data_IF_828700222954
#
_entry.id   IF_828700222954
#
_cell.length_a   1.000
_cell.length_b   1.000
_cell.length_c   1.000
_cell.angle_alpha   90.00
_cell.angle_beta   90.00
_cell.angle_gamma   90.00
#
_symmetry.space_group_name_H-M   'P 1'
#
loop_
_entity.id
_entity.type
_entity.pdbx_description
1 polymer ?
#
# COMPACT_ATOMS: atom_id res chain seq x y z
N UNK A 1 21.22 21.00 27.79
CA UNK A 1 20.23 20.80 27.09
C UNK A 1 20.74 21.26 25.61
N UNK A 2 20.26 19.86 24.80
CA UNK A 2 20.80 20.60 23.48
C UNK A 2 19.23 19.46 22.57
N UNK A 3 18.24 20.73 21.95
CA UNK A 3 17.00 20.12 21.63
C UNK A 3 17.64 20.15 19.92
N UNK A 4 17.91 18.80 19.62
CA UNK A 4 17.99 18.47 18.41
C UNK A 4 16.19 18.54 17.24
N UNK A 5 15.67 20.01 17.99
CA UNK A 5 14.54 19.70 16.94
C UNK A 5 14.63 19.98 15.45
N UNK A 6 15.33 18.66 14.70
CA UNK A 6 15.65 19.07 13.34
C UNK A 6 13.86 18.61 12.74
N UNK A 7 13.33 20.05 12.71
CA UNK A 7 12.07 19.84 12.19
C UNK A 7 11.92 18.94 10.66
N UNK A 8 11.80 17.91 10.47
CA UNK A 8 11.52 16.80 9.63
C UNK A 8 10.18 17.68 8.28
N UNK A 9 11.00 18.44 7.54
CA UNK A 9 10.18 18.78 6.26
C UNK A 9 9.46 17.91 5.53
N UNK A 10 8.18 17.75 6.07
CA UNK A 10 7.35 16.79 5.92
C UNK A 10 6.07 17.39 5.32
N UNK A 11 5.36 16.86 3.88
CA UNK A 11 4.62 17.20 3.24
C UNK A 11 3.10 16.42 2.82
N UNK A 12 2.54 16.87 2.53
CA UNK A 12 1.19 16.39 2.78
C UNK A 12 -0.18 16.83 1.24
N UNK A 13 -0.82 16.01 0.11
CA UNK A 13 -1.54 16.10 -0.66
C UNK A 13 -3.04 16.04 0.04
N UNK A 14 -3.75 16.97 -0.46
CA UNK A 14 -5.10 16.55 0.09
C UNK A 14 -6.00 16.79 -1.55
N UNK A 15 -6.48 15.83 -1.72
CA UNK A 15 -7.56 15.71 -3.22
C UNK A 15 -8.62 16.79 -2.69
N UNK A 16 -9.50 16.99 -4.03
CA UNK A 16 -10.47 17.74 -3.58
C UNK A 16 -10.58 18.62 -2.43
N UNK A 17 -9.42 19.70 -2.55
CA UNK A 17 -9.20 20.71 -1.68
C UNK A 17 -9.71 22.04 -1.97
N UNK A 18 -10.67 22.35 -2.90
CA UNK A 18 -10.94 23.08 -3.51
C UNK A 18 -12.65 23.87 -2.62
N UNK A 19 -13.32 22.70 -2.53
CA UNK A 19 -14.35 23.01 -1.71
C UNK A 19 -14.37 21.89 -0.26
N UNK A 20 -16.18 22.14 -0.13
CA UNK A 20 -16.23 21.50 1.38
C UNK A 20 -15.51 20.78 2.30
N UNK A 21 -15.70 19.17 2.63
CA UNK A 21 -14.97 18.78 3.17
C UNK A 21 -13.13 18.83 2.87
N UNK A 22 -12.26 18.65 2.08
CA UNK A 22 -10.98 19.16 1.31
C UNK A 22 -10.23 19.97 1.92
N UNK A 23 -11.46 21.20 1.35
CA UNK A 23 -10.96 22.48 1.90
C UNK A 23 -10.51 22.63 3.34
N UNK A 24 -11.36 22.21 3.76
CA UNK A 24 -11.70 22.26 5.46
C UNK A 24 -10.21 21.85 5.94
N UNK A 25 -10.24 20.41 5.74
CA UNK A 25 -8.79 19.56 5.90
C UNK A 25 -7.63 20.08 6.02
N UNK A 26 -7.72 20.82 4.11
CA UNK A 26 -6.46 22.12 4.14
C UNK A 26 -6.55 23.18 4.90
N UNK A 27 -7.40 23.88 5.43
CA UNK A 27 -7.41 25.05 6.23
C UNK A 27 -6.78 24.97 7.26
N UNK A 28 -7.44 23.29 8.04
CA UNK A 28 -6.68 23.01 9.46
C UNK A 28 -4.84 22.38 9.54
N UNK A 29 -4.59 21.59 8.41
CA UNK A 29 -3.16 21.72 7.62
C UNK A 29 -2.53 22.96 7.91
N UNK A 30 -2.83 23.59 7.59
CA UNK A 30 -1.94 25.15 7.23
C UNK A 30 -1.51 25.56 8.26
N UNK A 31 -2.26 25.44 9.30
CA UNK A 31 -2.36 25.92 10.67
C UNK A 31 -1.58 25.30 11.73
N UNK A 32 -0.82 24.10 11.17
CA UNK A 32 -0.03 22.89 11.98
C UNK A 32 1.29 23.56 11.87
N UNK A 33 2.45 22.81 12.74
CA UNK A 33 3.60 22.90 12.80
C UNK A 33 4.14 21.18 12.21
N UNK A 34 3.44 20.84 12.11
CA UNK A 34 4.02 19.45 11.38
C UNK A 34 4.27 19.22 9.82
N UNK A 35 3.60 20.14 8.81
CA UNK A 35 4.01 19.98 7.20
C UNK A 35 3.93 21.43 7.17
N UNK A 36 5.68 21.18 6.98
CA UNK A 36 5.86 22.18 6.13
C UNK A 36 5.55 22.69 4.61
N UNK A 37 4.81 21.39 3.95
CA UNK A 37 4.38 21.61 2.48
C UNK A 37 2.97 20.77 2.67
N UNK A 38 2.16 21.66 1.92
CA UNK A 38 0.51 21.26 1.61
C UNK A 38 0.80 21.57 0.05
N UNK A 39 0.36 20.16 -0.21
CA UNK A 39 -0.46 20.58 -1.53
C UNK A 39 -2.20 20.31 -1.99
N UNK A 40 -2.36 20.99 -2.23
CA UNK A 40 -4.02 21.13 -2.38
C UNK A 40 -4.39 20.73 -3.79
N UNK A 41 -5.31 19.68 -4.20
CA UNK A 41 -5.86 19.37 -5.79
C UNK A 41 -6.98 19.51 -5.70
N UNK A 42 -6.96 19.88 -6.81
CA UNK A 42 -8.71 20.59 -7.48
C UNK A 42 -8.36 19.98 -9.32
N UNK A 43 -9.68 19.73 -9.94
CA UNK A 43 -10.18 19.68 -10.86
C UNK A 43 -9.72 20.72 -12.12
N UNK A 44 -9.20 22.14 -11.73
CA UNK A 44 -9.40 22.96 -12.73
C UNK A 44 -8.28 24.00 -12.21
N UNK A 45 -7.68 24.90 -12.94
CA UNK A 45 -6.93 25.77 -12.53
C UNK A 45 -7.34 27.24 -11.78
N UNK A 46 -8.49 27.46 -12.45
CA UNK A 46 -9.68 28.32 -11.90
C UNK A 46 -9.89 27.93 -10.85
N UNK A 47 -10.72 26.89 -10.37
CA UNK A 47 -10.65 26.15 -8.70
C UNK A 47 -9.29 26.13 -7.96
N UNK A 48 -8.49 25.84 -8.35
CA UNK A 48 -7.23 26.13 -7.17
C UNK A 48 -7.04 27.29 -6.86
N UNK A 49 -7.13 28.26 -8.36
CA UNK A 49 -6.46 29.71 -8.19
C UNK A 49 -7.26 30.07 -7.09
N UNK A 50 -8.25 29.66 -7.10
CA UNK A 50 -9.60 30.97 -6.33
C UNK A 50 -9.30 30.10 -4.66
N UNK A 51 -9.16 28.98 -4.18
CA UNK A 51 -8.88 28.03 -3.39
C UNK A 51 -7.69 28.79 -2.87
N UNK A 52 -6.45 29.06 -3.29
CA UNK A 52 -4.84 29.62 -3.09
C UNK A 52 -4.91 31.14 -2.70
N UNK A 53 -5.97 31.94 -3.17
CA UNK A 53 -6.12 33.26 -3.05
C UNK A 53 -6.74 33.43 -2.15
N UNK A 54 -7.73 32.79 -1.44
CA UNK A 54 -8.47 32.74 -0.43
C UNK A 54 -7.64 32.13 0.81
N UNK A 55 -7.13 31.27 0.65
CA UNK A 55 -5.95 30.52 2.10
C UNK A 55 -4.94 31.69 2.06
N UNK A 56 -4.60 32.65 1.16
CA UNK A 56 -3.30 33.51 1.09
C UNK A 56 -4.19 34.93 1.27
N UNK A 57 -5.08 35.35 1.39
CA UNK A 57 -6.16 36.35 1.93
C UNK A 57 -6.63 35.85 3.56
N UNK A 58 -6.42 34.71 4.10
CA UNK A 58 -6.88 35.04 5.67
C UNK A 58 -5.72 34.15 6.19
N UNK A 59 -4.51 34.06 5.82
CA UNK A 59 -3.25 34.14 6.53
C UNK A 59 -2.21 34.91 5.47
N UNK A 60 -2.32 36.01 6.22
CA UNK A 60 -1.37 37.11 5.78
C UNK A 60 -0.12 36.64 6.13
N UNK A 61 0.59 35.67 6.95
CA UNK A 61 2.17 35.59 7.07
C UNK A 61 1.56 33.69 7.48
N UNK A 62 2.10 33.10 6.14
CA UNK A 62 2.48 31.35 6.39
C UNK A 62 3.58 31.42 7.05
N UNK A 63 3.86 31.44 8.02
CA UNK A 63 5.61 31.23 9.14
C UNK A 63 6.39 29.57 8.24
N UNK A 64 7.07 29.80 7.15
CA UNK A 64 7.88 28.98 6.29
C UNK A 64 6.90 27.78 5.93
N UNK A 65 5.86 27.86 5.67
CA UNK A 65 4.90 27.30 4.66
C UNK A 65 4.81 27.34 3.37
N UNK A 66 4.41 26.35 2.97
CA UNK A 66 4.63 26.16 1.38
C UNK A 66 2.95 25.61 1.11
N UNK A 67 2.29 26.45 0.07
CA UNK A 67 0.89 25.85 -0.29
C UNK A 67 0.67 25.90 -1.98
N UNK A 68 0.85 24.71 -2.34
CA UNK A 68 1.19 24.50 -3.80
C UNK A 68 -0.12 24.44 -4.02
N UNK A 69 -0.80 24.15 -5.25
CA UNK A 69 -1.95 24.07 -6.22
C UNK A 69 -1.16 23.17 -7.29
N UNK A 70 -2.16 21.81 -7.06
CA UNK A 70 -2.20 20.80 -7.97
C UNK A 70 -3.29 21.07 -8.55
N UNK A 71 -2.83 20.77 -10.37
CA UNK A 71 -4.47 20.76 -11.20
C UNK A 71 -3.91 19.81 -11.51
N UNK A 72 -5.06 18.40 -11.61
CA UNK A 72 -4.90 17.05 -12.42
C UNK A 72 -6.44 16.66 -12.78
N UNK A 73 -6.76 16.47 -14.10
CA UNK A 73 -8.08 16.04 -14.36
C UNK A 73 -8.04 14.93 -14.59
N UNK A 74 -8.81 13.75 -13.62
CA UNK A 74 -9.35 12.33 -14.21
C UNK A 74 -9.87 12.04 -15.22
N UNK A 75 -10.29 13.16 -15.89
CA UNK A 75 -11.40 12.98 -16.61
C UNK A 75 -11.35 12.30 -18.02
N UNK A 76 -10.64 12.66 -18.91
CA UNK A 76 -10.14 12.71 -20.06
C UNK A 76 -8.44 12.60 -20.12
N UNK A 77 -8.33 11.28 -21.18
CA UNK A 77 -6.57 11.15 -21.49
C UNK A 77 -6.75 9.80 -22.28
N UNK A 78 -6.80 9.84 -23.51
CA UNK A 78 -5.74 7.99 -23.85
C UNK A 78 -4.36 8.07 -23.88
N UNK A 79 -4.03 8.68 -22.70
CA UNK A 79 -1.95 8.71 -22.91
C UNK A 79 -1.81 7.71 -21.91
N UNK A 80 -1.00 6.51 -22.42
CA UNK A 80 -0.82 5.49 -22.15
C UNK A 80 0.78 5.83 -20.91
N UNK A 81 0.73 7.01 -20.56
CA UNK A 81 2.06 7.54 -19.80
C UNK A 81 1.04 9.20 -19.02
N UNK A 82 0.70 8.59 -18.19
CA UNK A 82 0.26 9.17 -16.69
C UNK A 82 -0.78 10.48 -16.88
N UNK A 83 -1.46 11.12 -15.61
CA UNK A 83 -2.37 12.37 -15.49
C UNK A 83 -1.15 13.65 -15.88
N UNK A 84 -1.36 14.59 -16.87
CA UNK A 84 -0.44 15.81 -16.53
C UNK A 84 -0.97 16.71 -15.25
N UNK A 85 0.00 17.24 -14.43
CA UNK A 85 -0.11 18.19 -13.49
C UNK A 85 0.45 19.34 -13.89
N UNK A 86 -0.44 20.48 -13.66
CA UNK A 86 -0.27 22.06 -13.35
C UNK A 86 0.04 21.82 -11.99
N UNK A 87 1.10 22.91 -11.52
CA UNK A 87 1.46 23.29 -10.52
C UNK A 87 1.29 25.25 -10.46
N UNK A 88 0.52 25.45 -9.14
CA UNK A 88 0.41 27.12 -8.61
C UNK A 88 0.87 27.04 -7.82
N UNK A 89 2.09 28.01 -7.28
CA UNK A 89 2.79 28.31 -6.45
C UNK A 89 2.24 30.02 -6.89
N UNK A 90 1.68 29.93 -6.04
CA UNK A 90 1.27 32.22 -5.58
C UNK A 90 2.54 32.56 -5.10
N UNK A 91 3.10 32.11 -4.05
CA UNK A 91 4.28 32.54 -3.25
C UNK A 91 4.97 33.12 -4.26
N UNK A 92 5.70 32.23 -5.36
CA UNK A 92 6.78 32.40 -5.99
C UNK A 92 5.95 33.37 -7.52
N UNK A 93 4.83 33.14 -7.58
CA UNK A 93 4.00 33.76 -8.85
C UNK A 93 4.24 32.86 -10.06
N UNK A 94 4.36 31.65 -9.91
CA UNK A 94 5.18 30.43 -10.93
C UNK A 94 4.18 29.74 -11.36
N UNK A 95 3.75 29.33 -12.36
CA UNK A 95 2.94 28.32 -12.96
C UNK A 95 3.64 26.92 -13.40
N UNK A 96 3.80 26.07 -13.36
CA UNK A 96 4.62 24.60 -13.54
C UNK A 96 3.41 24.01 -14.27
N UNK A 97 4.11 23.06 -15.29
CA UNK A 97 3.49 21.73 -15.80
C UNK A 97 4.40 20.44 -16.19
N UNK A 98 4.27 19.94 -15.48
CA UNK A 98 4.76 18.73 -15.51
C UNK A 98 3.32 17.42 -16.44
N UNK A 99 4.95 16.84 -16.72
CA UNK A 99 4.33 15.06 -18.08
C UNK A 99 3.44 14.39 -16.86
N UNK A 100 3.76 13.85 -15.98
CA UNK A 100 2.52 13.01 -15.67
C UNK A 100 2.88 13.38 -13.60
N UNK A 101 2.04 12.23 -13.26
CA UNK A 101 2.16 12.38 -12.30
C UNK A 101 3.46 12.10 -10.98
N UNK A 102 3.90 10.85 -12.05
CA UNK A 102 5.12 10.35 -11.54
C UNK A 102 6.47 11.14 -11.48
N UNK A 103 6.52 12.32 -12.07
CA UNK A 103 7.29 13.11 -12.34
C UNK A 103 7.51 14.01 -11.21
N UNK A 104 6.33 14.73 -11.16
CA UNK A 104 5.40 15.29 -9.58
C UNK A 104 6.15 14.74 -8.02
N UNK A 105 5.83 13.61 -8.32
CA UNK A 105 6.25 12.44 -7.00
C UNK A 105 7.42 12.68 -6.55
N UNK A 106 8.08 12.63 -8.02
CA UNK A 106 9.84 12.51 -8.06
C UNK A 106 10.31 14.40 -7.54
N UNK A 107 9.75 15.02 -7.98
CA UNK A 107 10.37 16.60 -7.52
C UNK A 107 9.60 16.63 -6.21
N UNK A 108 8.43 16.79 -5.77
CA UNK A 108 8.42 16.54 -4.53
C UNK A 108 7.37 15.42 -3.84
N UNK A 109 8.79 14.68 -2.79
CA UNK A 109 8.50 13.46 -2.03
C UNK A 109 6.99 13.97 -1.04
N UNK A 110 6.24 13.11 -1.40
CA UNK A 110 5.35 13.00 -0.97
C UNK A 110 5.46 12.15 0.56
N UNK A 111 5.14 12.98 1.89
CA UNK A 111 4.57 12.07 2.99
C UNK A 111 3.43 11.73 3.48
N UNK A 112 2.45 12.42 3.13
CA UNK A 112 1.29 11.55 2.96
C UNK A 112 0.42 11.97 2.42
N UNK A 113 -1.11 11.60 2.13
CA UNK A 113 -2.05 11.77 1.08
C UNK A 113 -3.31 11.32 1.96
N UNK A 114 -4.55 12.02 1.59
CA UNK A 114 -5.57 12.30 1.57
C UNK A 114 -6.45 12.29 0.44
N UNK A 115 -7.42 11.31 -0.06
CA UNK A 115 -7.87 10.61 -1.00
C UNK A 115 -9.34 11.44 -0.55
N UNK A 116 -9.74 12.57 -0.86
CA UNK A 116 -11.11 12.90 -0.20
C UNK A 116 -11.71 12.32 -1.39
N UNK A 117 -12.80 11.80 -0.89
CA UNK A 117 -13.89 11.30 -2.46
C UNK A 117 -15.13 12.09 -1.83
N UNK A 118 -15.68 13.06 -2.37
CA UNK A 118 -16.70 14.03 -1.42
C UNK A 118 -17.30 14.27 -2.92
N UNK A 119 -18.22 13.91 -3.46
CA UNK A 119 -18.74 14.69 -4.97
C UNK A 119 -20.60 14.19 -4.65
N UNK A 120 -21.08 15.22 -4.21
CA UNK A 120 -22.49 14.96 -4.20
C UNK A 120 -23.56 15.32 -5.32
N UNK A 121 -23.73 13.94 -6.18
CA UNK A 121 -24.80 13.98 -7.18
C UNK A 121 -25.64 12.75 -6.77
N UNK A 122 -27.27 12.97 -6.94
CA UNK A 122 -27.89 12.82 -6.77
C UNK A 122 -28.29 12.54 -7.86
N UNK A 123 -28.67 11.27 -8.57
CA UNK A 123 -28.92 10.90 -10.21
C UNK A 123 -29.85 9.47 -9.93
N UNK A 124 -31.23 9.47 -9.83
CA UNK A 124 -31.84 8.02 -10.37
C UNK A 124 -31.50 6.89 -11.18
N UNK A 125 -30.93 5.41 -10.89
CA UNK A 125 -29.94 5.15 -11.56
C UNK A 125 -30.82 5.23 -13.07
N UNK A 126 -32.16 5.38 -13.29
CA UNK A 126 -32.78 4.80 -14.42
C UNK A 126 -32.55 6.66 -15.43
N UNK A 127 -32.19 7.45 -14.49
CA UNK A 127 -31.81 8.82 -15.33
C UNK A 127 -30.42 8.77 -15.75
N UNK A 128 -29.70 8.02 -15.45
CA UNK A 128 -28.35 8.23 -15.54
C UNK A 128 -27.88 7.99 -17.31
N UNK A 129 -27.08 8.25 -17.62
CA UNK A 129 -26.25 8.51 -19.15
C UNK A 129 -25.07 7.99 -19.08
N UNK A 130 -24.76 7.70 -20.27
CA UNK A 130 -23.18 6.95 -20.41
C UNK A 130 -22.09 7.84 -20.33
N UNK A 131 -22.22 8.78 -20.44
CA UNK A 131 -21.07 10.37 -20.03
C UNK A 131 -21.67 10.39 -18.50
N UNK A 132 -22.14 10.10 -17.71
CA UNK A 132 -22.56 10.39 -16.28
C UNK A 132 -21.79 9.46 -15.88
N UNK A 133 -22.40 8.34 -16.27
CA UNK A 133 -21.45 6.77 -15.24
C UNK A 133 -20.31 6.81 -15.79
N UNK A 134 -19.58 7.37 -16.94
CA UNK A 134 -18.42 7.37 -17.20
C UNK A 134 -17.63 8.27 -16.29
N UNK A 135 -17.68 9.32 -16.19
CA UNK A 135 -17.80 10.46 -15.41
C UNK A 135 -17.47 10.00 -13.74
N UNK A 136 -18.71 9.63 -13.76
CA UNK A 136 -18.51 8.52 -11.48
C UNK A 136 -16.82 7.73 -11.60
N UNK A 137 -17.31 7.01 -12.47
CA UNK A 137 -16.40 5.62 -12.46
C UNK A 137 -15.00 6.39 -13.04
N UNK A 138 -14.48 7.32 -13.41
CA UNK A 138 -13.34 8.05 -13.63
C UNK A 138 -12.85 8.97 -12.26
N UNK A 139 -13.78 9.52 -11.97
CA UNK A 139 -13.65 10.66 -10.77
C UNK A 139 -13.68 9.30 -8.92
N UNK A 140 -14.60 8.26 -9.23
CA UNK A 140 -14.84 7.84 -7.79
C UNK A 140 -13.77 6.41 -7.85
N UNK A 141 -13.38 6.15 -8.55
CA UNK A 141 -12.51 4.83 -9.02
C UNK A 141 -11.19 5.01 -9.80
N UNK A 142 -10.87 5.23 -10.81
CA UNK A 142 -10.20 5.01 -11.46
C UNK A 142 -8.93 6.27 -11.14
N UNK A 143 -9.10 7.46 -11.01
CA UNK A 143 -8.45 8.28 -10.59
C UNK A 143 -7.73 7.91 -9.40
N UNK A 144 -8.43 7.49 -8.53
CA UNK A 144 -8.02 7.23 -7.31
C UNK A 144 -7.01 5.81 -6.97
N UNK A 145 -7.53 4.80 -7.97
CA UNK A 145 -6.42 3.32 -8.07
C UNK A 145 -5.36 4.12 -8.72
N UNK A 146 -5.38 4.72 -9.65
CA UNK A 146 -3.96 5.92 -10.31
C UNK A 146 -3.06 6.33 -9.11
N UNK A 147 -3.64 7.13 -8.67
CA UNK A 147 -3.17 8.10 -7.15
C UNK A 147 -2.19 6.97 -6.64
N UNK A 148 -3.16 6.26 -5.96
CA UNK A 148 -3.20 5.27 -4.60
C UNK A 148 -1.86 4.32 -5.10
N UNK A 149 -1.26 3.49 -6.52
CA UNK A 149 -0.69 2.96 -7.40
C UNK A 149 0.21 4.07 -7.67
N UNK A 150 0.13 5.34 -8.04
CA UNK A 150 1.58 5.87 -8.39
C UNK A 150 2.34 6.55 -6.75
N UNK A 151 1.84 6.32 -6.08
CA UNK A 151 2.29 6.95 -4.95
C UNK A 151 3.17 5.67 -3.81
N UNK A 152 2.45 4.53 -3.98
CA UNK A 152 2.93 3.80 -3.39
C UNK A 152 3.82 2.76 -4.34
N UNK A 153 4.07 2.96 -5.58
CA UNK A 153 4.94 2.60 -6.24
C UNK A 153 6.58 3.61 -5.82
N UNK A 154 5.98 4.86 -6.07
CA UNK A 154 7.00 5.62 -5.54
C UNK A 154 7.54 5.86 -4.21
N UNK A 155 7.25 4.82 -3.29
CA UNK A 155 7.11 5.25 -1.63
C UNK A 155 8.00 3.94 -1.49
N UNK A 156 7.26 2.75 -2.38
CA UNK A 156 8.04 1.16 -1.72
C UNK A 156 9.89 1.80 -2.22
N UNK A 157 10.08 2.30 -3.40
CA UNK A 157 11.06 2.47 -3.95
C UNK A 157 12.18 3.33 -2.89
N UNK A 158 11.52 4.53 -2.73
CA UNK A 158 12.12 5.38 -2.30
C UNK A 158 12.35 5.65 -0.38
N UNK A 159 11.12 4.71 0.55
CA UNK A 159 11.14 4.60 1.97
C UNK A 159 11.48 3.46 2.35
N UNK A 160 11.88 2.24 1.56
CA UNK A 160 13.38 1.66 2.14
C UNK A 160 14.14 1.75 2.58
N UNK A 161 14.86 3.06 2.09
CA UNK A 161 16.00 4.12 2.16
C UNK A 161 16.16 4.75 3.57
N UNK A 162 14.92 5.28 3.72
CA UNK A 162 14.53 6.09 5.05
C UNK A 162 14.01 6.06 6.63
N UNK A 163 12.62 4.99 6.16
CA UNK A 163 11.71 4.40 7.41
C UNK A 163 10.54 5.45 8.14
N UNK A 164 10.75 6.46 6.82
CA UNK A 164 9.51 7.52 7.90
C UNK A 164 8.34 6.95 7.34
N UNK A 165 7.10 7.04 8.73
CA UNK A 165 6.00 6.88 8.64
C UNK A 165 5.41 8.00 7.20
N UNK A 166 5.12 7.56 6.46
CA UNK A 166 4.01 7.31 5.18
C UNK A 166 2.58 6.90 5.70
N UNK A 167 1.44 7.62 5.44
CA UNK A 167 0.35 7.21 5.43
C UNK A 167 -0.72 8.08 4.08
N UNK A 168 -1.46 6.60 3.55
CA UNK A 168 -2.67 6.94 2.75
C UNK A 168 -4.00 7.36 3.51
N UNK A 169 -4.51 8.02 3.41
CA UNK A 169 -5.67 8.27 4.18
C UNK A 169 -6.99 8.50 3.08
N UNK A 170 -8.11 7.77 3.21
CA UNK A 170 -8.92 7.69 2.10
C UNK A 170 -10.57 8.05 2.88
N UNK A 171 -11.04 8.92 2.28
CA UNK A 171 -12.45 9.27 3.07
C UNK A 171 -13.48 9.21 1.92
N UNK A 172 -14.54 7.90 2.82
CA UNK A 172 -15.40 7.93 1.64
C UNK A 172 -16.86 8.40 2.40
N UNK A 173 -17.69 9.37 1.30
CA UNK A 173 -18.81 9.48 2.17
C UNK A 173 -20.33 8.50 1.32
N UNK A 174 -20.85 7.80 2.26
CA UNK A 174 -21.74 7.11 2.38
C UNK A 174 -22.93 7.73 2.27
N UNK A 175 -23.66 7.77 1.30
CA UNK A 175 -25.44 8.20 2.10
C UNK A 175 -25.84 7.32 2.41
N UNK A 176 -25.91 6.03 2.05
CA UNK A 176 -26.97 4.90 2.70
C UNK A 176 -25.81 4.49 4.07
N UNK A 177 -26.34 3.90 5.09
CA UNK A 177 -25.70 3.28 6.23
C UNK A 177 -26.58 2.00 5.97
N UNK A 178 -26.69 0.98 5.60
CA UNK A 178 -27.83 0.08 5.17
C UNK A 178 -27.82 -1.08 6.66
N UNK A 179 -27.19 -0.47 7.51
CA UNK A 179 -27.95 -0.90 8.96
C UNK A 179 -28.43 -0.02 9.69
N UNK A 180 -28.42 1.42 9.03
CA UNK A 180 -29.70 2.44 9.91
C UNK A 180 -30.50 2.80 8.85
N UNK A 181 -30.34 3.37 7.89
CA UNK A 181 -30.78 4.74 6.95
C UNK A 181 -30.72 3.94 5.45
N UNK A 182 -32.08 3.87 4.98
CA UNK A 182 -31.86 3.63 3.30
C UNK A 182 -32.77 4.73 2.54
N UNK A 183 -31.68 5.52 2.32
CA UNK A 183 -32.12 6.69 1.40
C UNK A 183 -31.97 6.06 -0.42
N UNK A 184 -33.05 6.02 -1.03
CA UNK A 184 -33.48 5.46 -2.43
C UNK A 184 -32.97 6.98 -3.42
N UNK A 185 -31.96 6.10 -4.36
CA UNK A 185 -31.67 7.59 -5.78
C UNK A 185 -30.33 7.23 -5.81
N UNK A 186 -29.53 7.10 -4.92
CA UNK A 186 -28.20 6.99 -4.77
C UNK A 186 -27.33 5.69 -4.74
N UNK A 187 -27.33 5.10 -5.45
CA UNK A 187 -27.16 3.43 -5.77
C UNK A 187 -25.44 3.36 -6.57
N UNK A 188 -25.29 4.66 -7.31
CA UNK A 188 -24.15 4.17 -8.27
C UNK A 188 -23.34 4.13 -7.32
N UNK A 189 -23.34 5.70 -6.84
CA UNK A 189 -22.78 6.83 -5.63
C UNK A 189 -22.16 6.17 -4.20
N UNK A 190 -23.05 5.06 -3.86
CA UNK A 190 -23.13 4.35 -2.60
C UNK A 190 -22.32 3.22 -3.10
N UNK A 191 -22.33 2.54 -4.31
CA UNK A 191 -21.45 1.57 -4.83
C UNK A 191 -19.73 2.27 -4.89
N UNK A 192 -19.73 2.96 -5.58
CA UNK A 192 -18.36 3.88 -5.79
C UNK A 192 -17.53 3.75 -4.33
N UNK A 193 -18.01 4.30 -3.87
CA UNK A 193 -17.62 4.89 -2.43
C UNK A 193 -17.34 3.38 -1.38
N UNK A 194 -18.11 2.34 -1.67
CA UNK A 194 -18.12 1.81 -1.28
C UNK A 194 -16.68 0.40 -1.65
N UNK A 195 -16.30 0.44 -2.66
CA UNK A 195 -15.33 0.75 -3.57
C UNK A 195 -13.77 1.04 -2.75
N UNK A 196 -13.97 2.66 -2.66
CA UNK A 196 -12.71 2.92 -2.18
C UNK A 196 -12.56 2.57 -0.55
N UNK A 197 -13.57 2.24 0.09
CA UNK A 197 -13.67 1.21 1.64
C UNK A 197 -12.85 0.09 1.31
N UNK A 198 -13.65 -1.07 0.47
CA UNK A 198 -12.97 -1.72 0.21
C UNK A 198 -11.05 -2.07 -0.16
N UNK A 199 -11.24 -1.11 -1.33
CA UNK A 199 -9.55 -0.73 -1.76
C UNK A 199 -8.73 -0.65 -0.15
N UNK A 200 -9.50 0.63 0.30
CA UNK A 200 -8.29 0.92 1.36
C UNK A 200 -8.29 -0.43 2.26
N UNK A 201 -9.21 -1.21 2.56
CA UNK A 201 -8.63 -2.31 3.65
C UNK A 201 -8.06 -3.23 2.43
N UNK A 202 -8.14 -3.55 1.10
CA UNK A 202 -7.19 -4.67 0.79
C UNK A 202 -5.76 -3.97 0.25
N UNK A 203 -5.66 -2.81 0.44
CA UNK A 203 -4.36 -2.39 0.35
C UNK A 203 -3.73 -2.18 1.62
N UNK A 204 -4.53 -2.23 2.66
CA UNK A 204 -3.84 -2.48 3.96
C UNK A 204 -3.48 -3.69 4.33
N UNK A 205 -4.11 -4.51 4.07
CA UNK A 205 -3.92 -6.29 4.21
C UNK A 205 -2.52 -6.46 2.64
N UNK A 206 -2.39 -5.86 1.94
CA UNK A 206 -1.20 -6.32 0.68
C UNK A 206 -0.12 -5.48 1.21
N UNK A 207 -0.09 -3.99 1.40
CA UNK A 207 0.84 -2.95 1.73
C UNK A 207 1.24 -2.70 2.97
N UNK A 208 0.25 -2.65 3.71
CA UNK A 208 0.15 -1.91 5.31
C UNK A 208 0.31 -3.14 6.20
N UNK A 209 0.29 -4.35 5.82
CA UNK A 209 0.81 -5.61 6.88
C UNK A 209 2.05 -5.56 6.73
N UNK A 210 2.99 -5.37 5.59
CA UNK A 210 4.08 -5.87 4.97
C UNK A 210 4.92 -4.67 5.16
N UNK A 211 4.80 -3.51 5.00
CA UNK A 211 5.44 -1.89 5.29
C UNK A 211 5.02 -1.55 6.70
N UNK A 212 5.18 -1.82 7.63
CA UNK A 212 5.45 -1.13 9.44
C UNK A 212 5.37 0.78 9.23
N UNK A 213 6.15 1.14 7.93
CA UNK A 213 6.22 2.45 7.61
C UNK A 213 5.15 3.47 6.76
N UNK A 214 4.42 2.63 6.28
CA UNK A 214 3.20 2.54 5.82
C UNK A 214 1.82 2.26 6.24
N UNK A 215 0.98 3.50 6.89
CA UNK A 215 -0.24 3.52 7.09
C UNK A 215 -1.01 3.70 6.05
N UNK A 216 -2.04 2.68 6.58
CA UNK A 216 -3.15 2.63 5.25
C UNK A 216 -4.77 2.97 6.21
N UNK A 217 -5.45 4.13 6.10
CA UNK A 217 -6.49 4.49 7.10
C UNK A 217 -7.64 5.12 5.86
N UNK A 218 -9.00 4.47 6.25
CA UNK A 218 -10.42 4.66 5.82
C UNK A 218 -11.13 5.31 6.55
N UNK A 219 -12.22 6.60 6.61
CA UNK A 219 -13.05 7.03 7.42
C UNK A 219 -14.23 6.87 5.98
N UNK A 220 -15.12 6.16 6.70
CA UNK A 220 -16.46 5.86 6.21
C UNK A 220 -17.48 7.43 6.64
N UNK A 221 -17.79 7.83 6.19
CA UNK A 221 -18.56 8.87 6.69
C UNK A 221 -20.27 9.29 6.45
N UNK A 222 -21.01 8.45 6.90
CA UNK A 222 -22.31 8.47 6.53
C UNK A 222 -23.07 9.73 6.45
N UNK A 223 -23.65 10.37 5.69
CA UNK A 223 -24.95 11.06 5.50
C UNK A 223 -23.64 12.36 5.00
N UNK A 224 -22.20 12.42 4.46
CA UNK A 224 -22.00 13.71 4.16
C UNK A 224 -21.30 14.15 2.88
N UNK A 225 -22.33 15.55 2.40
CA UNK A 225 -22.18 16.04 0.90
C UNK A 225 -20.88 16.73 0.70
N UNK A 226 -20.48 17.22 0.07
CA UNK A 226 -19.51 18.02 0.27
C UNK A 226 -19.74 19.39 -0.68
N UNK A 227 -21.04 19.31 -1.06
CA UNK A 227 -21.07 20.70 -1.32
C UNK A 227 -22.08 22.05 -0.21
N UNK A 228 -22.92 21.15 0.90
CA UNK A 228 -23.37 22.14 1.50
C UNK A 228 -24.05 20.74 2.45
N UNK A 229 -23.66 20.79 3.72
CA UNK A 229 -24.46 19.36 4.70
C UNK A 229 -25.68 19.40 3.89
N UNK A 230 -25.89 18.12 3.88
CA UNK A 230 -27.21 17.74 3.75
C UNK A 230 -27.88 18.08 2.06
N UNK A 231 -28.07 16.83 1.16
CA UNK A 231 -29.24 16.93 0.48
C UNK A 231 -30.58 16.30 1.63
N UNK A 232 -31.05 17.68 1.23
CA UNK A 232 -32.65 17.48 2.09
C UNK A 232 -32.28 17.37 3.33
N UNK A 233 -31.66 19.04 4.40
CA UNK A 233 -32.02 18.94 5.79
C UNK A 233 -33.12 18.43 6.60
N UNK A 234 -34.24 18.78 5.55
CA UNK A 234 -35.63 17.94 5.62
C UNK A 234 -35.78 16.52 5.68
N UNK A 235 -34.89 15.61 5.28
CA UNK A 235 -35.44 13.78 5.27
C UNK A 235 -34.46 14.11 6.51
N UNK A 236 -32.84 14.73 6.69
CA UNK A 236 -32.29 14.38 8.16
C UNK A 236 -32.93 14.98 9.20
N UNK A 237 -33.62 15.86 9.06
CA UNK A 237 -34.31 16.08 10.28
C UNK A 237 -35.70 15.10 10.19
N UNK A 238 -36.44 14.27 9.18
CA UNK A 238 -37.28 13.33 9.18
C UNK A 238 -37.05 11.99 9.93
N UNK A 239 -35.65 12.17 9.29
CA UNK A 239 -35.07 11.36 10.03
C UNK A 239 -34.53 10.96 11.28
N UNK A 240 -34.54 11.84 12.41
CA UNK A 240 -34.02 12.57 12.93
C UNK A 240 -32.46 12.14 13.65
N UNK A 241 -31.30 12.14 12.14
CA UNK A 241 -29.96 12.02 12.29
C UNK A 241 -29.62 13.02 12.83
N UNK A 242 -28.79 12.95 14.00
CA UNK A 242 -27.31 13.93 14.42
C UNK A 242 -26.59 13.58 13.84
N UNK A 243 -26.39 14.65 12.80
CA UNK A 243 -24.88 14.96 11.55
C UNK A 243 -23.91 15.30 12.70
N UNK A 244 -22.61 14.65 11.95
CA UNK A 244 -21.51 15.00 12.35
C UNK A 244 -21.13 16.66 11.08
N UNK A 245 -20.44 17.38 11.96
CA UNK A 245 -20.57 18.49 11.07
C UNK A 245 -19.25 18.62 10.39
N UNK A 246 -19.06 19.20 8.59
CA UNK A 246 -17.65 19.03 8.37
C UNK A 246 -16.55 19.54 9.39
N UNK A 247 -16.58 20.59 10.28
CA UNK A 247 -15.67 21.06 11.07
C UNK A 247 -14.99 20.11 12.06
N UNK A 248 -16.79 18.73 12.72
CA UNK A 248 -16.25 18.00 13.63
C UNK A 248 -15.51 16.73 13.06
N UNK A 249 -15.55 16.23 11.72
CA UNK A 249 -15.22 15.58 10.92
C UNK A 249 -13.40 16.24 10.40
N UNK A 250 -13.76 16.81 10.13
CA UNK A 250 -11.96 17.45 9.41
C UNK A 250 -11.41 17.55 10.63
N UNK A 251 -11.93 17.85 12.42
CA UNK A 251 -11.23 18.14 13.77
C UNK A 251 -10.49 16.60 13.83
N UNK A 252 -11.27 15.59 13.47
CA UNK A 252 -11.07 14.21 13.98
C UNK A 252 -10.09 13.45 13.04
N UNK A 253 -10.39 13.82 11.66
CA UNK A 253 -9.11 13.18 10.61
C UNK A 253 -7.41 13.54 10.93
N UNK A 254 -8.16 15.27 10.92
CA UNK A 254 -6.29 16.07 11.34
C UNK A 254 -5.98 15.94 12.62
N UNK A 255 -7.22 15.52 13.57
CA UNK A 255 -6.18 15.10 14.95
C UNK A 255 -5.80 13.70 15.02
N UNK A 256 -6.22 12.60 14.66
CA UNK A 256 -5.88 11.63 14.13
C UNK A 256 -4.15 11.68 13.64
N UNK A 257 -4.47 11.94 12.18
CA UNK A 257 -3.30 12.21 11.50
C UNK A 257 -2.07 13.18 12.07
N UNK A 258 -2.14 14.14 12.90
CA UNK A 258 -1.55 14.40 13.52
C UNK A 258 -0.75 14.07 14.79
N UNK A 259 -1.48 13.34 15.82
CA UNK A 259 -1.56 12.63 17.07
C UNK A 259 -0.46 11.33 16.58
N UNK A 260 -0.53 10.95 15.37
CA UNK A 260 0.27 10.18 14.73
C UNK A 260 1.91 10.09 14.38
N UNK A 261 2.12 11.77 14.44
CA UNK A 261 2.81 12.32 13.59
C UNK A 261 3.71 13.02 15.21
N UNK A 262 3.40 12.83 16.43
CA UNK A 262 3.42 13.98 17.66
C UNK A 262 3.95 12.61 18.62
N UNK A 263 3.50 11.08 18.07
CA UNK A 263 3.74 10.05 19.01
C UNK A 263 4.93 8.81 18.19
N UNK A 264 6.08 9.34 18.09
CA UNK A 264 7.27 8.22 17.83
C UNK A 264 7.78 8.40 19.78
N UNK A 265 7.14 8.16 20.47
CA UNK A 265 7.55 8.51 22.07
C UNK A 265 6.49 6.89 22.79
N UNK A 266 5.42 6.99 22.86
CA UNK A 266 4.79 6.21 23.69
C UNK A 266 3.78 4.88 22.44
N UNK A 267 3.56 3.51 23.20
CA UNK A 267 3.05 2.43 22.40
C UNK A 267 1.23 2.88 22.67
N UNK A 268 1.16 1.88 21.03
CA UNK A 268 -0.01 1.28 20.17
C UNK A 268 -1.30 1.54 21.33
N UNK A 269 -2.38 1.61 20.98
CA UNK A 269 -3.66 0.77 20.82
C UNK A 269 -3.82 1.03 19.48
N UNK A 270 -3.79 -0.07 18.82
CA UNK A 270 -4.21 -0.87 17.46
C UNK A 270 -5.80 -1.24 17.64
N UNK A 271 -5.95 -0.95 16.45
CA UNK A 271 -7.64 -1.47 15.64
C UNK A 271 -7.50 -3.09 15.83
N UNK A 272 -8.24 -3.85 16.47
CA UNK A 272 -7.93 -5.68 16.47
C UNK A 272 -8.46 -5.59 15.33
N UNK A 273 -7.09 -6.01 14.51
CA UNK A 273 -6.84 -7.00 13.21
C UNK A 273 -6.99 -8.73 14.27
N UNK A 274 -7.16 -9.45 14.07
CA UNK A 274 -7.29 -10.89 15.00
C UNK A 274 -5.72 -11.72 14.40
N UNK A 275 -5.70 -10.88 13.09
CA UNK A 275 -4.29 -11.64 12.71
C UNK A 275 -3.09 -10.78 12.07
N UNK A 276 -2.09 -11.53 13.17
CA UNK A 276 -0.78 -11.33 13.38
C UNK A 276 -0.15 -11.70 12.25
N UNK A 277 0.48 -10.97 11.26
CA UNK A 277 1.84 -11.42 10.23
C UNK A 277 2.43 -12.27 10.37
N UNK A 278 3.55 -13.45 10.59
CA UNK A 278 4.47 -14.04 10.74
C UNK A 278 5.56 -13.90 9.80
N UNK A 279 6.88 -13.14 9.76
CA UNK A 279 7.79 -13.66 9.01
C UNK A 279 8.93 -14.42 9.40
N UNK A 280 9.17 -15.43 8.26
CA UNK A 280 10.54 -16.19 8.98
C UNK A 280 11.60 -15.83 8.38
N UNK A 281 12.45 -15.92 9.01
CA UNK A 281 14.37 -15.43 8.90
C UNK A 281 15.05 -16.70 9.52
N UNK A 282 15.95 -16.66 8.70
CA UNK A 282 16.88 -17.48 8.96
C UNK A 282 17.76 -17.69 10.23
N UNK A 283 17.66 -18.44 10.79
CA UNK A 283 18.74 -18.29 12.23
C UNK A 283 19.91 -18.06 11.83
N UNK A 284 20.68 -18.09 10.92
CA UNK A 284 22.04 -18.14 10.83
C UNK A 284 22.26 -16.49 10.13
N UNK A 285 21.75 -16.67 8.98
CA UNK A 285 21.71 -14.55 8.21
C UNK A 285 21.23 -13.57 8.62
N UNK A 286 20.00 -14.12 9.51
CA UNK A 286 18.91 -13.21 9.98
C UNK A 286 18.29 -12.85 8.91
N UNK A 287 18.62 -13.22 7.63
CA UNK A 287 17.52 -13.01 6.27
C UNK A 287 16.04 -13.31 6.64
N UNK A 288 15.17 -12.47 5.80
CA UNK A 288 13.81 -12.72 5.86
C UNK A 288 13.46 -13.84 4.76
N UNK A 289 13.49 -14.62 4.29
CA UNK A 289 12.86 -15.86 3.57
C UNK A 289 11.66 -16.09 2.99
N UNK A 290 10.49 -15.74 3.73
CA UNK A 290 9.17 -16.26 3.94
C UNK A 290 8.42 -14.99 4.56
N UNK A 291 6.94 -15.48 4.24
CA UNK A 291 6.04 -14.86 4.87
C UNK A 291 4.68 -16.10 5.40
N UNK A 292 3.81 -15.71 6.47
CA UNK A 292 2.59 -16.60 6.39
C UNK A 292 1.16 -16.35 5.78
N UNK A 293 1.87 -14.77 4.59
CA UNK A 293 0.99 -14.24 4.51
C UNK A 293 1.32 -14.99 2.55
N UNK A 294 1.88 -16.05 2.50
CA UNK A 294 1.66 -16.82 0.96
C UNK A 294 0.83 -18.08 1.39
N UNK A 295 0.20 -18.39 2.57
CA UNK A 295 -0.31 -19.72 2.91
C UNK A 295 0.43 -20.68 3.34
N UNK A 296 1.47 -20.37 4.06
CA UNK A 296 2.58 -21.25 4.70
C UNK A 296 1.87 -22.62 4.94
N UNK A 297 2.32 -23.82 4.35
CA UNK A 297 1.62 -25.41 4.91
C UNK A 297 2.89 -26.03 5.53
N UNK A 298 2.39 -26.54 6.58
CA UNK A 298 4.14 -28.11 7.26
C UNK A 298 3.67 -28.71 6.80
N UNK A 299 4.53 -29.29 6.11
CA UNK A 299 4.84 -30.71 5.32
C UNK A 299 6.43 -31.71 6.22
N UNK A 300 5.66 -32.40 6.40
CA UNK A 300 6.17 -33.34 6.76
C UNK A 300 6.91 -33.08 9.01
N UNK A 301 6.29 -31.84 9.15
CA UNK A 301 6.65 -32.03 10.09
C UNK A 301 8.09 -30.80 10.52
N UNK A 302 8.78 -30.44 8.89
CA UNK A 302 10.12 -30.28 8.71
C UNK A 302 10.28 -29.17 8.19
N UNK A 303 9.24 -29.30 6.87
CA UNK A 303 9.40 -28.14 5.88
C UNK A 303 7.81 -27.48 5.96
N UNK A 304 8.68 -25.64 5.88
CA UNK A 304 7.29 -24.97 5.73
C UNK A 304 7.37 -24.76 4.03
N UNK A 305 6.10 -24.89 3.09
CA UNK A 305 5.73 -24.91 2.23
C UNK A 305 4.90 -23.84 1.66
N UNK A 306 4.98 -23.22 0.55
CA UNK A 306 4.26 -21.86 0.24
C UNK A 306 3.83 -21.57 -1.36
N UNK A 307 3.05 -21.89 -1.87
CA UNK A 307 2.48 -21.74 -3.27
C UNK A 307 3.26 -20.27 -3.38
N UNK A 308 3.55 -20.21 -4.69
CA UNK A 308 3.71 -18.72 -5.60
C UNK A 308 3.17 -18.53 -6.54
N UNK A 309 3.45 -17.35 -6.97
CA UNK A 309 2.73 -16.98 -8.84
C UNK A 309 4.20 -16.16 -9.45
N UNK A 310 4.07 -16.22 -10.48
CA UNK A 310 4.24 -15.63 -11.54
C UNK A 310 3.93 -14.00 -11.63
N UNK A 311 4.66 -13.26 -11.58
CA UNK A 311 4.64 -11.30 -11.81
C UNK A 311 5.38 -10.58 -12.49
N UNK A 312 4.45 -9.88 -13.55
CA UNK A 312 5.61 -9.01 -14.46
C UNK A 312 5.76 -7.70 -13.54
N UNK A 313 7.37 -7.69 -14.12
CA UNK A 313 8.24 -6.45 -12.87
C UNK A 313 9.03 -5.77 -14.40
N UNK A 314 8.32 -4.66 -14.85
CA UNK A 314 9.10 -3.56 -15.65
C UNK A 314 9.73 -1.79 -15.15
N UNK A 315 10.29 -1.41 -15.78
CA UNK A 315 11.17 -0.23 -15.09
C UNK A 315 9.74 0.94 -14.81
N UNK A 316 9.47 0.24 -13.33
CA UNK A 316 8.56 0.89 -12.57
C UNK A 316 7.45 0.59 -12.37
N UNK A 317 6.80 -0.07 -13.49
CA UNK A 317 5.42 -0.71 -12.59
C UNK A 317 5.68 -2.18 -12.78
N UNK A 318 5.07 -2.59 -11.46
CA UNK A 318 4.93 -3.70 -10.86
C UNK A 318 3.59 -4.29 -10.85
N UNK A 319 3.01 -5.36 -11.78
CA UNK A 319 1.70 -5.55 -12.09
C UNK A 319 2.10 -7.07 -11.23
N UNK A 320 1.48 -7.37 -9.96
CA UNK A 320 1.13 -8.29 -9.08
C UNK A 320 -0.25 -9.00 -9.25
N UNK A 321 -1.10 -8.00 -10.25
CA UNK A 321 -2.30 -8.60 -11.12
C UNK A 321 -2.36 -9.78 -11.83
N UNK A 322 -1.44 -9.56 -12.55
CA UNK A 322 -1.69 -10.39 -13.82
C UNK A 322 -0.51 -11.52 -13.46
N UNK A 323 -1.05 -12.53 -13.05
CA UNK A 323 -0.48 -14.09 -13.44
C UNK A 323 -0.89 -15.00 -15.33
N UNK A 324 0.50 -14.47 -15.61
CA UNK A 324 0.86 -15.03 -17.08
C UNK A 324 0.66 -16.48 -16.78
N UNK A 325 -0.20 -16.70 -17.39
CA UNK A 325 -0.16 -18.38 -17.57
C UNK A 325 0.81 -18.96 -18.32
N UNK A 326 0.92 -20.18 -18.19
CA UNK A 326 2.23 -20.50 -18.38
C UNK A 326 2.32 -20.83 -19.84
N UNK A 327 1.15 -20.93 -20.66
CA UNK A 327 0.75 -20.77 -22.03
C UNK A 327 0.87 -19.29 -22.88
N UNK A 328 1.04 -18.36 -22.13
CA UNK A 328 0.63 -16.98 -23.13
C UNK A 328 2.06 -16.07 -22.44
N UNK A 329 2.79 -17.07 -21.89
CA UNK A 329 4.67 -16.14 -21.86
C UNK A 329 5.46 -15.55 -23.08
N UNK A 330 5.07 -15.99 -24.32
CA UNK A 330 5.95 -15.46 -25.22
C UNK A 330 5.55 -14.75 -26.12
N UNK A 331 4.25 -14.30 -25.86
CA UNK A 331 3.85 -13.32 -26.80
C UNK A 331 3.80 -11.71 -26.39
N UNK A 332 4.18 -11.84 -25.65
CA UNK A 332 3.35 -10.17 -25.00
C UNK A 332 4.38 -9.62 -23.68
N UNK A 333 5.61 -9.98 -23.65
CA UNK A 333 6.90 -8.92 -23.08
C UNK A 333 7.29 -7.97 -23.84
N UNK A 334 6.60 -6.72 -23.36
CA UNK A 334 7.04 -5.09 -23.67
C UNK A 334 9.01 -4.88 -23.21
N UNK A 335 9.63 -4.25 -24.27
CA UNK A 335 11.00 -3.94 -24.36
C UNK A 335 11.44 -3.87 -22.30
N UNK A 336 11.83 -4.59 -21.68
CA UNK A 336 12.31 -4.17 -20.46
C UNK A 336 11.52 -4.44 -19.13
N UNK A 337 10.17 -5.30 -19.58
CA UNK A 337 9.35 -6.25 -18.86
C UNK A 337 10.16 -7.73 -18.55
N UNK A 338 10.26 -8.42 -16.63
CA UNK A 338 10.95 -9.85 -16.73
C UNK A 338 9.56 -10.00 -16.11
N UNK A 339 9.80 -11.56 -16.15
CA UNK A 339 8.46 -12.50 -15.55
C UNK A 339 9.64 -12.82 -14.12
N UNK A 340 9.05 -12.55 -12.83
CA UNK A 340 9.63 -13.38 -11.86
C UNK A 340 8.87 -13.80 -10.87
N UNK A 341 9.15 -14.82 -9.85
CA UNK A 341 8.58 -15.73 -8.84
C UNK A 341 7.85 -14.59 -7.74
N UNK A 342 6.97 -14.17 -7.68
CA UNK A 342 6.77 -13.25 -6.37
C UNK A 342 7.42 -13.41 -4.92
N UNK A 343 7.60 -14.71 -4.57
CA UNK A 343 7.95 -15.00 -3.10
C UNK A 343 9.52 -14.22 -3.50
N UNK A 344 10.52 -15.08 -4.75
CA UNK A 344 12.00 -14.35 -4.68
C UNK A 344 11.47 -13.25 -4.90
N UNK A 345 11.18 -12.11 -5.54
CA UNK A 345 11.24 -10.75 -5.87
C UNK A 345 10.99 -10.40 -4.30
N UNK A 346 9.97 -10.47 -3.62
CA UNK A 346 9.59 -9.96 -2.37
C UNK A 346 10.15 -10.35 -1.46
N UNK A 347 11.58 -11.13 -1.27
CA UNK A 347 12.27 -11.10 -0.01
C UNK A 347 13.05 -11.12 -1.08
N UNK A 348 13.34 -10.56 -1.94
CA UNK A 348 15.07 -10.13 -2.71
C UNK A 348 15.82 -11.39 -2.67
N UNK A 349 15.30 -12.69 -3.14
CA UNK A 349 16.00 -13.98 -2.82
C UNK A 349 17.49 -13.96 -4.43
N UNK A 350 18.17 -14.53 -3.97
CA UNK A 350 19.40 -14.45 -4.70
C UNK A 350 19.81 -16.17 -5.46
N UNK A 351 19.40 -16.23 -6.61
CA UNK A 351 19.21 -17.42 -7.48
C UNK A 351 20.86 -17.63 -7.29
N UNK A 352 20.68 -18.93 -6.93
CA UNK A 352 22.44 -19.55 -6.94
C UNK A 352 22.41 -21.15 -7.24
N UNK A 353 23.52 -21.65 -7.95
CA UNK A 353 23.70 -22.81 -8.38
C UNK A 353 24.34 -24.19 -7.58
N UNK A 354 23.81 -25.11 -8.29
CA UNK A 354 24.37 -26.12 -7.46
C UNK A 354 24.83 -27.57 -8.07
N UNK A 355 25.64 -28.20 -8.09
CA UNK A 355 25.68 -29.43 -8.80
C UNK A 355 25.24 -30.46 -7.41
N UNK A 356 25.17 -31.21 -8.23
CA UNK A 356 24.28 -32.82 -6.57
C UNK A 356 25.24 -32.96 -6.03
N UNK A 357 27.14 -32.65 -6.06
CA UNK A 357 27.57 -33.40 -5.05
C UNK A 357 27.94 -31.69 -4.13
N UNK A 358 28.18 -30.29 -4.68
CA UNK A 358 28.31 -29.24 -3.76
C UNK A 358 26.87 -29.27 -3.34
N UNK A 359 25.82 -29.54 -3.53
CA UNK A 359 24.53 -29.24 -2.77
C UNK A 359 24.38 -30.22 -1.02
N UNK A 360 24.87 -31.52 -1.73
CA UNK A 360 24.75 -32.66 -0.73
C UNK A 360 26.20 -32.42 0.66
N UNK A 361 26.87 -31.24 0.10
CA UNK A 361 27.76 -30.64 0.88
C UNK A 361 27.76 -29.86 1.61
N UNK A 362 27.12 -28.99 1.25
CA UNK A 362 26.41 -27.31 1.62
C UNK A 362 25.35 -28.14 2.82
N UNK A 363 24.19 -28.84 2.13
CA UNK A 363 23.17 -29.32 3.24
C UNK A 363 23.50 -30.01 4.48
N UNK A 364 24.44 -31.01 4.00
CA UNK A 364 24.86 -32.22 5.45
C UNK A 364 25.85 -30.63 6.51
N UNK A 365 26.36 -30.03 5.82
CA UNK A 365 26.89 -28.88 6.49
C UNK A 365 25.59 -28.10 7.58
N UNK A 366 24.75 -27.52 6.82
CA UNK A 366 23.68 -26.62 7.05
C UNK A 366 22.84 -27.59 8.45
N UNK A 367 22.51 -28.89 8.19
CA UNK A 367 21.41 -29.42 8.92
C UNK A 367 22.72 -29.90 10.28
N UNK A 368 24.14 -30.13 10.18
CA UNK A 368 24.59 -30.39 11.61
C UNK A 368 24.51 -28.77 12.38
N UNK A 369 24.64 -27.88 11.74
CA UNK A 369 24.54 -26.45 12.39
C UNK A 369 22.89 -26.38 13.15
N UNK A 370 22.07 -26.70 12.29
CA UNK A 370 20.84 -26.47 12.74
C UNK A 370 20.55 -27.93 14.25
N UNK A 371 21.16 -28.84 13.55
CA UNK A 371 20.82 -30.14 14.98
C UNK A 371 21.56 -29.07 16.18
N UNK A 372 22.59 -28.69 16.13
CA UNK A 372 23.19 -28.51 16.80
C UNK A 372 22.82 -27.41 17.56
N UNK A 373 21.78 -26.69 17.40
CA UNK A 373 21.09 -25.08 17.76
C UNK A 373 19.87 -26.26 18.66
N UNK A 374 19.37 -27.07 17.84
CA UNK A 374 17.94 -27.98 18.47
C UNK A 374 18.71 -28.52 19.65
N UNK A 375 20.09 -29.30 19.66
CA UNK A 375 19.87 -29.89 20.79
C UNK A 375 20.26 -29.26 22.22
N UNK A 376 20.34 -27.58 21.97
CA UNK A 376 20.03 -26.24 22.58
C UNK A 376 19.16 -25.39 23.12
N UNK A 377 18.33 -25.45 22.40
CA UNK A 377 16.63 -24.90 22.30
C UNK A 377 15.75 -25.96 22.44
N UNK A 378 15.85 -26.54 21.47
CA UNK A 378 14.95 -27.54 21.60
C UNK A 378 14.68 -29.49 21.64
N UNK A 379 15.52 -29.76 22.27
CA UNK A 379 16.37 -31.46 22.11
C UNK A 379 15.03 -32.48 22.24
N UNK A 380 13.71 -32.34 22.13
CA UNK A 380 12.90 -33.03 21.33
C UNK A 380 12.44 -33.06 20.28
N UNK A 381 12.87 -31.89 19.56
CA UNK A 381 12.61 -31.91 18.35
C UNK A 381 13.90 -32.63 17.33
N UNK A 382 14.91 -32.75 17.67
CA UNK A 382 15.96 -33.21 16.80
C UNK A 382 15.76 -35.14 16.49
N UNK A 383 14.75 -35.67 17.20
CA UNK A 383 14.82 -37.18 15.88
C UNK A 383 13.62 -36.64 14.98
N UNK A 384 13.02 -35.72 15.35
CA UNK A 384 11.72 -35.45 14.25
C UNK A 384 12.52 -34.45 13.12
N UNK A 385 13.59 -33.97 13.55
CA UNK A 385 14.27 -32.91 12.16
C UNK A 385 15.33 -34.04 11.72
N UNK A 386 15.92 -34.70 12.24
CA UNK A 386 16.85 -35.71 11.23
C UNK A 386 15.76 -36.53 10.45
N UNK A 387 14.65 -37.07 10.87
CA UNK A 387 13.99 -38.13 10.25
C UNK A 387 13.59 -37.06 8.97
N UNK A 388 12.76 -36.55 9.15
CA UNK A 388 12.29 -35.42 8.31
C UNK A 388 13.42 -34.68 7.01
N UNK A 389 14.37 -34.54 7.64
CA UNK A 389 15.62 -33.51 6.62
C UNK A 389 16.23 -35.05 5.57
N UNK A 390 16.28 -36.34 6.30
CA UNK A 390 16.62 -37.17 5.72
C UNK A 390 15.56 -37.57 4.24
N UNK A 391 14.19 -37.76 4.63
CA UNK A 391 13.50 -38.04 3.54
C UNK A 391 13.07 -36.46 1.95
N UNK A 392 13.06 -35.28 3.00
CA UNK A 392 12.98 -34.12 2.02
C UNK A 392 14.24 -34.14 1.09
N UNK A 393 16.01 -34.04 1.72
CA UNK A 393 17.09 -33.94 1.29
C UNK A 393 16.79 -35.32 -0.09
N UNK A 394 16.12 -36.65 0.11
CA UNK A 394 16.35 -37.78 -0.68
C UNK A 394 15.39 -37.37 -1.83
N UNK A 395 14.22 -36.62 -1.24
CA UNK A 395 13.27 -36.08 -2.50
C UNK A 395 14.05 -35.11 -3.44
N UNK A 396 14.34 -33.97 -3.18
CA UNK A 396 15.68 -33.09 -3.48
C UNK A 396 16.27 -33.64 -4.43
N UNK A 397 17.11 -34.69 -3.80
CA UNK A 397 18.45 -35.29 -4.68
C UNK A 397 18.17 -36.37 -5.74
N UNK A 398 16.79 -36.97 -5.72
CA UNK A 398 15.73 -37.80 -6.11
C UNK A 398 15.38 -36.70 -8.06
N UNK A 399 14.85 -35.93 -7.63
CA UNK A 399 14.71 -34.87 -9.12
C UNK A 399 15.47 -33.89 -8.88
N UNK A 400 16.66 -33.65 -8.97
CA UNK A 400 17.64 -32.65 -8.50
C UNK A 400 17.74 -31.35 -9.43
N UNK A 401 17.46 -32.07 -10.99
CA UNK A 401 17.66 -31.17 -12.25
C UNK A 401 15.71 -30.18 -11.77
N UNK A 402 14.66 -30.14 -10.89
CA UNK A 402 13.87 -29.94 -11.57
C UNK A 402 13.84 -28.86 -10.30
N UNK A 403 14.89 -28.68 -9.55
CA UNK A 403 14.86 -27.73 -8.11
C UNK A 403 15.57 -26.71 -8.63
N UNK A 404 15.07 -25.68 -8.51
CA UNK A 404 15.89 -24.07 -8.47
C UNK A 404 16.28 -23.91 -6.91
N UNK A 405 16.78 -23.39 -6.84
CA UNK A 405 18.06 -22.80 -5.73
C UNK A 405 18.03 -21.09 -5.64
N UNK A 406 18.05 -20.71 -4.32
CA UNK A 406 18.14 -19.18 -3.71
C UNK A 406 18.36 -19.14 -2.59
N UNK A 407 19.00 -18.07 -2.18
CA UNK A 407 19.67 -17.57 -0.94
C UNK A 407 19.00 -16.46 -0.29
N UNK A 408 19.28 -15.96 0.43
CA UNK A 408 18.62 -14.68 1.39
C UNK A 408 19.63 -13.59 0.93
N UNK A 409 18.72 -12.00 0.84
CA UNK A 409 19.41 -11.22 0.57
C UNK A 409 21.02 -11.00 0.92
N UNK A 410 21.66 -11.62 1.75
CA UNK A 410 22.74 -11.69 2.17
C UNK A 410 23.72 -12.16 1.08
N UNK A 411 23.35 -13.23 0.79
CA UNK A 411 23.97 -14.41 0.00
C UNK A 411 25.09 -15.11 0.44
N UNK A 412 24.72 -15.39 2.20
CA UNK A 412 25.39 -15.92 3.26
C UNK A 412 25.57 -17.87 2.39
N UNK A 413 26.71 -18.10 2.44
CA UNK A 413 27.00 -19.62 1.93
C UNK A 413 26.29 -20.69 3.35
N UNK A 414 26.94 -20.04 4.34
CA UNK A 414 25.73 -21.02 5.84
C UNK A 414 24.99 -20.94 5.96
N UNK A 415 24.26 -19.74 5.13
CA UNK A 415 22.84 -19.68 5.44
C UNK A 415 21.78 -21.05 4.79
N UNK A 416 20.46 -20.43 5.08
CA UNK A 416 19.01 -21.39 4.71
C UNK A 416 19.77 -20.55 2.92
N UNK A 417 19.51 -21.87 1.86
CA UNK A 417 18.82 -21.72 0.70
C UNK A 417 17.35 -22.49 0.52
N UNK A 418 16.74 -21.51 0.51
CA UNK A 418 15.03 -21.17 -0.12
C UNK A 418 15.69 -22.43 -1.82
N UNK A 419 14.33 -23.61 -1.57
CA UNK A 419 13.88 -24.41 -2.49
C UNK A 419 12.69 -23.89 -3.65
N UNK A 420 12.71 -23.59 -4.74
CA UNK A 420 11.43 -23.51 -5.62
C UNK A 420 11.54 -24.86 -6.56
N UNK A 421 10.37 -25.45 -6.57
CA UNK A 421 9.81 -26.51 -7.84
C UNK A 421 8.59 -26.01 -8.13
N UNK A 422 7.99 -26.84 -9.23
CA UNK A 422 6.61 -26.96 -9.40
C UNK A 422 5.89 -27.82 -8.62
N UNK A 423 4.16 -27.75 -8.54
CA UNK A 423 3.36 -28.77 -8.08
C UNK A 423 3.39 -29.82 -9.51
N UNK A 424 2.70 -30.95 -8.67
CA UNK A 424 2.47 -31.78 -9.69
C UNK A 424 1.09 -31.57 -10.88
N UNK A 425 0.67 -30.22 -10.51
CA UNK A 425 0.22 -29.74 -11.88
C UNK A 425 0.87 -28.99 -13.17
N UNK A 426 2.45 -29.66 -12.89
CA UNK A 426 3.37 -28.71 -13.69
C UNK A 426 3.24 -26.98 -13.90
N UNK A 427 2.12 -26.33 -13.00
CA UNK A 427 2.23 -24.84 -13.58
C UNK A 427 2.59 -23.87 -12.53
N UNK A 428 2.11 -24.41 -10.98
CA UNK A 428 1.98 -23.95 -10.13
C UNK A 428 3.26 -23.98 -9.39
N UNK A 429 4.49 -22.94 -8.97
CA UNK A 429 5.23 -22.81 -8.30
C UNK A 429 5.59 -22.72 -7.04
N UNK A 430 6.34 -23.24 -6.00
CA UNK A 430 6.07 -23.11 -4.58
C UNK A 430 7.70 -23.32 -3.80
N UNK A 431 8.05 -22.61 -2.84
CA UNK A 431 9.53 -22.25 -2.55
C UNK A 431 8.93 -23.46 -1.03
N UNK A 432 10.16 -23.93 -0.90
CA UNK A 432 10.11 -25.06 0.69
C UNK A 432 11.52 -24.42 1.50
N UNK A 433 11.16 -24.27 2.69
CA UNK A 433 12.28 -23.39 3.48
C UNK A 433 12.40 -24.77 4.97
N UNK A 434 12.82 -24.53 5.71
CA UNK A 434 13.36 -25.46 6.99
C UNK A 434 12.80 -24.43 7.78
N UNK A 435 11.65 -25.17 8.24
CA UNK A 435 10.85 -24.91 9.83
C UNK A 435 11.76 -25.23 11.03
N UNK A 436 13.04 -25.61 11.23
CA UNK A 436 13.65 -25.65 12.23
C UNK A 436 15.24 -25.10 11.92
N UNK A 437 14.92 -24.51 10.46
CA UNK A 437 16.03 -23.29 10.40
C UNK A 437 15.71 -21.97 10.30
N UNK A 438 14.40 -21.90 10.90
CA UNK A 438 13.62 -20.31 10.64
C UNK A 438 13.42 -19.76 12.02
N UNK A 439 13.21 -18.79 12.40
CA UNK A 439 12.58 -17.97 13.85
C UNK A 439 11.15 -17.28 13.17
N UNK A 440 10.29 -17.44 13.87
CA UNK A 440 9.04 -17.02 13.77
C UNK A 440 8.82 -16.13 14.22
N UNK A 441 8.94 -14.62 13.31
CA UNK A 441 8.53 -13.39 14.05
C UNK A 441 7.22 -12.80 14.02
N UNK A 442 6.34 -12.67 14.78
CA UNK A 442 5.33 -11.36 14.89
C UNK A 442 5.12 -10.47 14.48
N UNK A 443 4.48 -9.76 13.61
CA UNK A 443 4.79 -8.80 13.00
C UNK A 443 3.56 -7.66 13.72
#
# INVERSE_FOLDING_TARGET
>A
MFRYNKILNRSILITGSTKGLGNNLARRFIKDEIYDTLFIHGSSNETVTNSLTKILQEHNNLQNKHVIGVVCDFGLGNDQDGLSVELIDLNKNKFYKLDNFKSFLQQYPLDDIILNHAISQEKLFIKLNNIEINKILNINIISYLQLANSVLNNWLIKNLKTKNIKTITTIGSILNDFEKHEIKGNSIYSMSKKNVEMLSQVLSLEYGSRYKWLKIMHHNIPLLTDSSLVFNKGLLEKMNVKEDTIENVSKKIYNELTSQNLYSKYKYTSYNSTNKMIIYKDIISDDELLSDAYGVKLVDGVIYEADCDLIKVGNGDIDIGANPSAEDAEDDLEEGQEIVNNVVYSFRLQQTAFDKKSFLTYIKGYMKTIKKQLEETDPEAVSVFEKGAQAYVKKVVGSFKDWEFFTGESMNPDGMVVLLNYREDGTTPYVAIWKHGVSAEKI
#
